data_IF_961509546122
#
_entry.id   IF_961509546122
#
_cell.length_a   1.000
_cell.length_b   1.000
_cell.length_c   1.000
_cell.angle_alpha   90.00
_cell.angle_beta   90.00
_cell.angle_gamma   90.00
#
_symmetry.space_group_name_H-M   'P 1'
#
loop_
_entity.id
_entity.type
_entity.pdbx_description
1 polymer ?
#
# COMPACT_ATOMS: atom_id res chain seq x y z
N UNK A 1 77.06 13.05 -41.34
CA UNK A 1 76.22 14.56 -41.64
C UNK A 1 76.23 14.67 -40.10
N UNK A 2 76.16 15.94 -39.87
CA UNK A 2 75.06 17.49 -40.27
C UNK A 2 73.82 17.01 -39.47
N UNK A 3 73.45 17.43 -38.46
CA UNK A 3 73.97 18.98 -37.93
C UNK A 3 73.06 19.04 -36.73
N UNK A 4 73.21 19.82 -35.40
CA UNK A 4 72.81 21.28 -34.87
C UNK A 4 71.30 21.25 -34.88
N UNK A 5 70.88 22.12 -34.23
CA UNK A 5 70.91 22.98 -32.73
C UNK A 5 69.65 22.54 -32.24
N UNK A 6 69.12 23.20 -30.87
CA UNK A 6 70.10 24.25 -29.45
C UNK A 6 69.44 24.01 -28.50
N UNK A 7 70.52 24.84 -27.52
CA UNK A 7 70.70 25.27 -26.33
C UNK A 7 69.47 25.52 -25.68
N UNK A 8 69.31 26.43 -24.76
CA UNK A 8 70.16 26.43 -23.20
C UNK A 8 69.32 26.57 -22.35
N UNK A 9 70.01 26.68 -20.58
CA UNK A 9 69.43 27.46 -19.61
C UNK A 9 68.53 28.32 -19.36
N UNK A 10 68.32 28.31 -17.95
CA UNK A 10 69.19 28.26 -16.33
C UNK A 10 68.23 27.69 -15.49
N UNK A 11 69.54 27.81 -14.47
CA UNK A 11 69.25 27.50 -13.27
C UNK A 11 68.81 28.68 -12.24
N UNK A 12 67.41 28.31 -11.29
CA UNK A 12 67.20 29.59 -10.40
C UNK A 12 67.00 28.82 -9.00
N UNK A 13 66.91 29.28 -8.22
CA UNK A 13 67.41 28.31 -6.88
C UNK A 13 66.84 29.39 -5.43
N UNK A 14 65.80 28.80 -4.37
CA UNK A 14 65.81 29.29 -3.02
C UNK A 14 65.21 30.68 -2.92
N UNK A 15 64.43 30.78 -2.36
CA UNK A 15 63.68 31.96 -0.77
C UNK A 15 62.53 31.28 0.06
N UNK A 16 63.07 30.75 0.86
CA UNK A 16 62.25 30.67 2.07
C UNK A 16 61.77 31.89 2.62
N UNK A 17 60.80 32.09 3.26
CA UNK A 17 60.32 33.32 4.10
C UNK A 17 59.25 32.96 5.38
N UNK A 18 59.62 32.83 6.19
CA UNK A 18 58.93 32.59 7.74
C UNK A 18 58.49 33.71 7.62
N UNK A 19 57.25 34.07 8.15
CA UNK A 19 56.45 34.81 8.83
C UNK A 19 55.89 34.15 9.93
N UNK A 20 55.76 34.57 11.21
CA UNK A 20 54.67 33.90 12.12
C UNK A 20 54.22 34.65 12.79
N UNK A 21 53.12 34.64 13.55
CA UNK A 21 52.14 35.80 14.23
C UNK A 21 51.26 34.52 15.16
N UNK A 22 51.30 34.39 16.28
CA UNK A 22 50.46 34.71 17.75
C UNK A 22 48.82 34.05 16.92
N UNK A 23 48.32 33.04 17.46
CA UNK A 23 47.12 32.76 17.38
C UNK A 23 45.76 33.85 18.42
N UNK A 24 44.63 33.49 18.33
CA UNK A 24 43.80 33.57 19.58
C UNK A 24 42.69 32.23 19.03
N UNK A 25 41.91 31.66 20.01
CA UNK A 25 41.21 30.58 20.10
C UNK A 25 39.81 30.41 19.78
N UNK A 26 39.47 29.76 19.17
CA UNK A 26 38.47 28.91 18.67
C UNK A 26 38.56 27.45 19.13
N UNK A 27 37.13 26.82 20.36
CA UNK A 27 37.25 25.16 20.24
C UNK A 27 36.49 24.61 19.20
N UNK A 28 37.12 24.26 18.24
CA UNK A 28 36.21 23.63 17.10
C UNK A 28 35.68 22.81 17.49
N UNK A 29 34.19 22.45 17.18
CA UNK A 29 33.24 21.53 18.17
C UNK A 29 32.91 20.90 16.69
N UNK A 30 33.44 19.77 16.72
CA UNK A 30 33.25 18.77 15.12
C UNK A 30 32.08 17.66 15.85
N UNK A 31 31.26 18.41 16.88
CA UNK A 31 29.83 17.66 16.97
C UNK A 31 29.36 17.12 15.58
N UNK A 32 29.40 15.80 14.73
CA UNK A 32 28.90 15.62 13.28
C UNK A 32 27.53 15.02 13.41
N UNK A 33 26.98 15.78 13.97
CA UNK A 33 24.64 15.19 13.82
C UNK A 33 24.91 15.45 12.30
N UNK A 34 25.10 14.36 11.30
CA UNK A 34 24.74 13.88 10.08
C UNK A 34 23.33 14.13 9.89
N UNK A 35 23.22 15.22 9.68
CA UNK A 35 21.77 15.79 8.96
C UNK A 35 21.27 14.88 8.37
N UNK A 36 20.76 13.36 8.22
CA UNK A 36 20.00 12.91 7.01
C UNK A 36 19.78 13.76 5.99
N UNK A 37 19.99 14.02 4.91
CA UNK A 37 19.52 14.83 3.51
C UNK A 37 17.83 14.44 3.36
N UNK A 38 16.94 15.19 3.75
CA UNK A 38 15.49 15.12 3.90
C UNK A 38 15.31 14.73 2.45
N UNK A 39 15.03 13.09 2.60
CA UNK A 39 14.93 12.49 0.83
C UNK A 39 13.58 12.19 0.42
N UNK A 40 13.28 12.88 -0.82
CA UNK A 40 11.93 13.16 -1.44
C UNK A 40 11.52 11.69 -1.95
N UNK A 41 10.82 10.98 -1.32
CA UNK A 41 10.23 9.45 -1.48
C UNK A 41 9.52 9.31 -2.44
N UNK A 42 8.65 9.78 -2.28
CA UNK A 42 6.84 9.81 -3.19
C UNK A 42 7.60 10.16 -4.95
N UNK A 43 7.61 9.18 -5.87
CA UNK A 43 7.43 9.01 -7.16
C UNK A 43 6.32 9.71 -7.66
N UNK A 44 5.97 10.98 -7.96
CA UNK A 44 4.54 11.42 -8.80
C UNK A 44 4.18 10.84 -9.84
N UNK A 45 5.24 10.54 -10.78
CA UNK A 45 5.40 10.24 -12.25
C UNK A 45 4.68 8.49 -12.39
N UNK A 46 4.90 7.80 -11.16
CA UNK A 46 4.44 6.19 -11.49
C UNK A 46 2.82 6.24 -10.76
N UNK A 47 2.00 7.36 -10.51
CA UNK A 47 0.38 7.69 -10.15
C UNK A 47 -0.23 7.66 -12.00
N UNK A 48 -1.10 6.86 -11.86
CA UNK A 48 -2.29 6.96 -12.80
C UNK A 48 -3.07 8.39 -12.76
N UNK A 49 -3.00 9.07 -14.13
CA UNK A 49 -4.13 10.27 -14.17
C UNK A 49 -5.40 9.76 -14.44
N UNK A 50 -6.14 8.44 -14.21
CA UNK A 50 -7.43 8.26 -14.94
C UNK A 50 -8.68 8.53 -13.85
N UNK A 51 -8.30 8.27 -12.65
CA UNK A 51 -9.05 8.72 -11.57
C UNK A 51 -8.89 10.43 -10.72
N UNK A 52 -7.74 10.89 -11.20
CA UNK A 52 -7.25 11.99 -10.77
C UNK A 52 -7.84 13.08 -11.00
N UNK A 53 -8.04 14.02 -10.07
CA UNK A 53 -8.72 15.32 -10.16
C UNK A 53 -8.05 16.72 -9.73
N UNK A 54 -6.83 16.61 -9.19
CA UNK A 54 -5.73 17.42 -9.27
C UNK A 54 -4.42 17.20 -9.22
N UNK A 55 -3.33 18.10 -9.62
CA UNK A 55 -2.06 17.57 -9.51
C UNK A 55 -1.74 17.56 -8.32
N UNK A 56 -0.47 16.91 -8.18
CA UNK A 56 0.11 16.94 -6.72
C UNK A 56 1.14 18.42 -6.43
N UNK A 57 0.21 18.58 -5.37
CA UNK A 57 0.68 19.70 -4.70
C UNK A 57 1.72 19.93 -3.48
N UNK A 58 2.72 20.44 -3.02
CA UNK A 58 3.21 20.68 -1.66
C UNK A 58 3.17 21.56 -0.93
N UNK A 59 2.24 21.08 -0.11
CA UNK A 59 2.08 21.65 1.01
C UNK A 59 2.38 21.99 2.06
N UNK A 60 2.31 23.09 3.26
CA UNK A 60 2.86 22.85 4.88
C UNK A 60 2.21 21.73 5.38
N UNK A 61 2.47 20.82 6.13
CA UNK A 61 1.47 19.77 7.21
C UNK A 61 2.75 19.57 8.28
N UNK A 62 2.11 19.08 9.47
CA UNK A 62 3.02 18.39 10.79
C UNK A 62 2.79 17.46 10.69
N UNK A 63 3.88 16.45 11.19
CA UNK A 63 3.70 15.11 11.11
C UNK A 63 3.05 14.64 12.62
N UNK A 64 2.78 12.98 12.77
CA UNK A 64 2.37 12.41 14.22
C UNK A 64 3.63 13.04 15.06
N UNK A 65 5.03 13.08 15.33
CA UNK A 65 5.66 13.62 16.07
C UNK A 65 6.19 15.11 16.33
N UNK A 66 5.55 15.70 15.45
CA UNK A 66 5.53 17.49 15.90
C UNK A 66 6.26 18.14 15.03
N UNK A 67 6.95 16.98 14.31
CA UNK A 67 7.66 17.29 12.76
C UNK A 67 7.20 18.71 11.78
N UNK A 68 7.56 19.25 11.36
CA UNK A 68 7.00 20.78 10.44
C UNK A 68 7.66 20.28 9.20
N UNK A 69 6.68 19.69 7.99
CA UNK A 69 7.42 19.60 6.83
C UNK A 69 6.54 19.47 5.36
N UNK A 70 7.15 19.28 4.78
CA UNK A 70 6.39 18.88 3.18
C UNK A 70 5.30 18.17 3.13
N UNK A 71 3.85 18.22 3.07
CA UNK A 71 3.39 16.60 2.51
C UNK A 71 2.64 17.15 0.93
N UNK A 72 2.84 15.96 -0.19
CA UNK A 72 2.39 16.29 -0.91
C UNK A 72 0.10 16.26 -0.63
N UNK A 73 -0.46 16.63 -1.88
CA UNK A 73 -1.14 16.58 -1.38
C UNK A 73 -2.50 16.55 -2.67
N UNK A 74 -2.79 15.52 -3.19
CA UNK A 74 -3.52 14.88 -4.01
C UNK A 74 -4.83 14.50 -4.10
N UNK A 75 -5.61 14.94 -5.24
CA UNK A 75 -7.21 14.33 -4.84
C UNK A 75 -7.41 13.40 -6.10
N UNK A 76 -8.59 12.27 -5.98
CA UNK A 76 -8.75 11.51 -6.93
C UNK A 76 -10.53 11.24 -6.98
N UNK A 77 -11.57 11.30 -8.11
CA UNK A 77 -13.04 10.77 -7.72
C UNK A 77 -12.93 9.47 -7.77
N UNK A 78 -13.79 8.81 -7.02
CA UNK A 78 -13.93 7.29 -6.58
C UNK A 78 -14.66 6.69 -7.75
N UNK A 79 -14.06 6.24 -9.10
CA UNK A 79 -13.90 5.56 -10.13
C UNK A 79 -13.01 4.98 -10.53
N UNK A 80 -12.84 3.44 -10.48
CA UNK A 80 -12.03 2.71 -10.87
C UNK A 80 -12.30 2.25 -12.56
N UNK A 81 -11.29 2.18 -13.10
CA UNK A 81 -11.19 2.24 -14.39
C UNK A 81 -11.78 1.06 -14.74
N UNK A 82 -11.82 -0.09 -13.96
CA UNK A 82 -12.51 -1.47 -13.90
C UNK A 82 -12.86 -1.63 -12.71
N UNK A 83 -13.71 -2.32 -12.41
CA UNK A 83 -14.44 -3.10 -10.93
C UNK A 83 -15.38 -3.84 -11.58
N UNK A 84 -15.26 -4.79 -10.29
CA UNK A 84 -16.30 -6.14 -10.30
C UNK A 84 -15.98 -7.35 -11.29
N UNK A 85 -16.40 -8.22 -11.70
CA UNK A 85 -17.42 -8.61 -10.85
C UNK A 85 -17.22 -9.33 -9.81
N UNK A 86 -18.67 -8.87 -9.03
CA UNK A 86 -18.13 -8.42 -7.36
C UNK A 86 -19.57 -9.88 -6.83
N UNK A 87 -20.26 -9.85 -6.60
CA UNK A 87 -21.06 -11.27 -5.80
C UNK A 87 -21.99 -11.61 -7.31
N UNK A 88 -22.13 -13.17 -7.53
CA UNK A 88 -22.67 -13.36 -8.48
C UNK A 88 -24.22 -13.70 -8.52
N UNK A 89 -25.31 -13.24 -9.45
CA UNK A 89 -26.46 -13.46 -9.48
C UNK A 89 -26.91 -14.91 -8.74
N UNK A 90 -26.67 -16.30 -9.35
CA UNK A 90 -27.04 -17.13 -9.26
C UNK A 90 -26.41 -18.67 -9.41
N UNK A 91 -26.27 -19.63 -9.08
CA UNK A 91 -25.19 -20.65 -9.29
C UNK A 91 -25.14 -21.49 -10.78
N UNK A 92 -23.88 -21.57 -10.33
CA UNK A 92 -23.14 -21.71 -11.44
C UNK A 92 -22.96 -20.28 -12.32
N UNK A 93 -22.29 -19.31 -11.64
CA UNK A 93 -21.93 -18.21 -12.29
C UNK A 93 -20.35 -17.79 -11.77
N UNK A 94 -19.35 -17.15 -11.63
CA UNK A 94 -18.56 -17.14 -11.04
C UNK A 94 -18.42 -15.22 -10.91
N UNK A 95 -18.27 -14.95 -9.60
CA UNK A 95 -18.01 -13.70 -9.11
C UNK A 95 -16.52 -13.13 -9.33
N UNK A 96 -16.58 -12.25 -8.42
CA UNK A 96 -14.63 -11.62 -7.55
C UNK A 96 -14.67 -12.52 -6.70
N UNK A 97 -13.90 -12.25 -6.24
CA UNK A 97 -12.49 -12.53 -5.06
C UNK A 97 -13.46 -12.42 -3.90
N UNK A 98 -12.84 -13.47 -2.97
CA UNK A 98 -13.75 -13.59 -1.28
C UNK A 98 -12.22 -14.06 -0.33
N UNK A 99 -12.58 -13.48 0.65
CA UNK A 99 -10.95 -14.20 2.12
C UNK A 99 -12.16 -15.25 2.82
N UNK A 100 -12.20 -16.11 2.74
CA UNK A 100 -12.94 -17.63 3.12
C UNK A 100 -12.40 -17.84 4.48
N UNK A 101 -12.89 -17.55 5.79
CA UNK A 101 -12.32 -17.79 6.96
C UNK A 101 -13.10 -18.98 7.95
N UNK A 102 -14.16 -19.85 7.58
CA UNK A 102 -14.58 -20.96 7.44
C UNK A 102 -13.48 -22.10 7.86
N UNK A 103 -14.17 -23.31 8.31
CA UNK A 103 -13.46 -24.50 8.51
C UNK A 103 -12.99 -25.43 7.88
N UNK A 104 -13.96 -25.18 6.73
CA UNK A 104 -13.77 -26.12 5.62
C UNK A 104 -13.29 -25.08 4.21
N UNK A 105 -12.13 -25.37 3.38
CA UNK A 105 -11.22 -24.51 2.48
C UNK A 105 -10.66 -23.45 2.84
N UNK A 106 -10.51 -22.85 3.98
CA UNK A 106 -9.99 -21.41 4.02
C UNK A 106 -9.07 -21.08 3.38
N UNK A 107 -8.74 -19.58 3.16
CA UNK A 107 -7.85 -18.75 2.00
C UNK A 107 -8.72 -17.81 1.33
N UNK A 108 -7.96 -17.74 0.44
CA UNK A 108 -8.26 -16.61 -0.99
C UNK A 108 -9.58 -17.32 -1.96
N UNK A 109 -10.45 -17.43 -2.36
CA UNK A 109 -11.32 -18.25 -3.06
C UNK A 109 -11.78 -16.85 -4.40
N UNK A 110 -12.67 -17.63 -5.08
CA UNK A 110 -13.48 -16.70 -6.45
C UNK A 110 -14.39 -17.03 -5.61
N UNK A 111 -15.77 -16.47 -5.72
CA UNK A 111 -16.90 -16.38 -5.89
C UNK A 111 -18.09 -17.01 -6.44
N UNK A 112 -18.04 -18.99 -6.54
CA UNK A 112 -18.20 -19.37 -7.19
C UNK A 112 -19.00 -20.91 -6.56
N UNK A 113 -19.71 -22.22 -7.65
CA UNK A 113 -20.38 -22.96 -6.52
C UNK A 113 -19.36 -23.87 -5.75
N UNK A 114 -18.14 -23.80 -5.81
CA UNK A 114 -16.95 -24.85 -4.98
C UNK A 114 -17.03 -23.86 -3.62
N UNK A 115 -16.80 -22.71 -3.25
CA UNK A 115 -16.68 -21.80 -2.26
C UNK A 115 -18.56 -21.93 -1.31
N UNK A 116 -19.73 -22.05 -2.66
CA UNK A 116 -21.11 -21.69 -1.95
C UNK A 116 -21.36 -23.68 -1.02
N UNK A 117 -20.58 -24.44 -1.88
CA UNK A 117 -20.56 -25.90 -1.26
C UNK A 117 -19.99 -26.16 -0.26
N UNK A 118 -18.46 -25.68 0.18
CA UNK A 118 -18.23 -24.99 1.52
C UNK A 118 -18.59 -24.38 2.64
N UNK A 119 -19.43 -23.42 2.07
CA UNK A 119 -20.70 -22.88 3.04
C UNK A 119 -21.55 -23.73 3.49
N UNK A 120 -22.14 -24.40 2.47
CA UNK A 120 -23.66 -25.46 3.22
C UNK A 120 -22.23 -27.00 3.83
N UNK A 121 -20.91 -27.01 3.69
CA UNK A 121 -20.58 -28.35 4.77
C UNK A 121 -20.36 -27.31 5.81
N UNK A 122 -19.57 -26.31 5.95
CA UNK A 122 -19.55 -25.48 7.40
C UNK A 122 -21.14 -25.37 8.27
N UNK A 123 -22.31 -25.53 7.49
CA UNK A 123 -23.79 -25.59 7.80
C UNK A 123 -24.32 -23.77 7.49
N UNK A 124 -23.63 -23.30 6.71
CA UNK A 124 -23.94 -21.86 6.27
C UNK A 124 -25.03 -21.88 5.36
N UNK A 125 -25.93 -21.29 5.04
CA UNK A 125 -27.06 -21.34 4.06
C UNK A 125 -26.74 -20.16 3.07
N UNK A 126 -26.58 -20.23 1.85
CA UNK A 126 -26.09 -18.40 1.42
C UNK A 126 -27.00 -18.55 -0.42
N UNK A 127 -27.59 -19.93 -0.55
CA UNK A 127 -28.49 -20.08 -1.53
C UNK A 127 -29.40 -20.50 -1.66
N UNK A 128 -30.78 -19.61 -2.66
CA UNK A 128 -31.94 -18.93 -1.99
C UNK A 128 -32.76 -20.35 -2.93
N UNK A 129 -34.12 -20.63 -2.70
CA UNK A 129 -35.17 -21.93 -3.13
C UNK A 129 -35.33 -21.74 -4.37
N UNK A 130 -34.85 -20.97 -5.29
CA UNK A 130 -34.70 -20.60 -6.69
C UNK A 130 -33.10 -20.66 -7.41
N UNK A 131 -32.08 -20.91 -6.85
CA UNK A 131 -30.90 -21.09 -7.15
C UNK A 131 -30.09 -19.85 -7.34
N UNK A 132 -31.33 -18.35 -6.60
CA UNK A 132 -30.24 -17.03 -6.39
C UNK A 132 -28.85 -17.30 -5.25
N UNK A 133 -28.34 -16.65 -5.28
CA UNK A 133 -27.37 -16.13 -4.45
C UNK A 133 -27.84 -15.27 -3.12
N UNK A 134 -27.70 -15.41 -1.85
CA UNK A 134 -28.20 -14.38 -1.12
C UNK A 134 -27.29 -13.16 -1.28
N UNK A 135 -27.39 -12.19 -2.03
CA UNK A 135 -26.84 -11.18 -1.63
C UNK A 135 -27.23 -9.80 -0.95
N UNK A 136 -26.96 -9.26 -0.01
CA UNK A 136 -27.28 -7.71 0.46
C UNK A 136 -26.08 -7.09 0.43
N UNK A 137 -27.14 -5.74 0.04
CA UNK A 137 -26.58 -4.75 0.10
C UNK A 137 -26.23 -3.60 1.43
N UNK A 138 -25.57 -3.72 2.20
CA UNK A 138 -25.62 -2.98 3.07
C UNK A 138 -25.61 -1.40 3.10
N UNK A 139 -26.13 -0.48 3.68
CA UNK A 139 -26.79 1.04 3.39
C UNK A 139 -26.21 1.57 4.59
N UNK A 140 -25.07 1.18 5.36
CA UNK A 140 -24.05 1.77 6.56
C UNK A 140 -22.70 1.23 6.27
N UNK A 141 -21.68 2.17 7.21
CA UNK A 141 -20.50 2.57 6.97
C UNK A 141 -19.78 1.08 7.73
N UNK A 142 -18.01 0.71 7.24
CA UNK A 142 -17.22 0.03 7.79
C UNK A 142 -18.14 -1.24 8.59
N UNK A 143 -18.25 -2.26 8.55
CA UNK A 143 -18.88 -3.12 9.18
C UNK A 143 -19.74 -3.36 9.52
N UNK A 144 -21.04 -2.76 8.50
CA UNK A 144 -22.38 -3.23 7.94
C UNK A 144 -22.51 -4.45 7.28
N UNK A 145 -23.49 -5.06 7.27
CA UNK A 145 -24.00 -6.18 6.42
C UNK A 145 -23.72 -7.48 7.29
N UNK A 146 -22.64 -7.88 8.29
CA UNK A 146 -22.17 -8.77 8.93
C UNK A 146 -23.70 -9.34 9.43
N UNK A 147 -23.76 -10.75 9.91
CA UNK A 147 -25.11 -10.85 10.37
C UNK A 147 -25.53 -11.02 11.99
N UNK A 148 -26.64 -10.38 11.49
CA UNK A 148 -27.26 -9.78 13.07
C UNK A 148 -28.12 -10.98 13.94
N UNK A 149 -27.60 -11.46 14.83
CA UNK A 149 -27.93 -12.80 15.62
C UNK A 149 -29.88 -12.99 15.65
N UNK A 150 -30.43 -13.55 14.80
CA UNK A 150 -31.38 -14.01 15.21
C UNK A 150 -32.49 -13.37 13.86
N UNK A 151 -31.50 -12.64 12.65
CA UNK A 151 -31.89 -12.15 11.71
C UNK A 151 -32.96 -12.92 10.58
N UNK A 152 -32.55 -14.12 10.82
CA UNK A 152 -33.08 -15.68 10.03
C UNK A 152 -32.18 -15.80 8.74
N UNK A 153 -31.01 -14.49 8.45
CA UNK A 153 -30.35 -14.97 7.18
C UNK A 153 -29.28 -15.89 8.48
N UNK A 154 -28.37 -16.67 7.43
CA UNK A 154 -27.22 -17.54 8.15
C UNK A 154 -26.04 -17.33 7.11
N UNK A 155 -26.41 -17.71 5.41
CA UNK A 155 -24.94 -17.17 4.65
C UNK A 155 -25.63 -15.99 3.74
N UNK A 156 -23.96 -15.02 3.60
CA UNK A 156 -24.81 -14.00 2.49
C UNK A 156 -23.49 -13.63 1.76
N UNK A 157 -23.77 -12.92 0.45
CA UNK A 157 -22.94 -12.25 -0.10
C UNK A 157 -22.93 -10.91 0.01
N UNK A 158 -21.88 -9.83 0.01
CA UNK A 158 -22.01 -9.19 0.86
C UNK A 158 -21.46 -8.39 -0.47
N UNK A 159 -22.94 -7.28 -0.87
CA UNK A 159 -21.82 -6.14 -2.42
C UNK A 159 -22.49 -4.79 -1.79
N UNK A 160 -21.87 -3.96 -2.51
CA UNK A 160 -22.02 -2.70 -2.29
C UNK A 160 -21.91 -1.56 -3.76
N UNK A 161 -22.87 -0.20 -3.52
CA UNK A 161 -22.49 0.64 -4.67
C UNK A 161 -21.75 1.83 -4.58
N UNK A 162 -20.79 1.55 -5.68
CA UNK A 162 -19.68 3.04 -5.72
C UNK A 162 -20.62 4.13 -5.57
N UNK A 163 -20.33 5.00 -4.54
CA UNK A 163 -20.69 6.48 -4.13
C UNK A 163 -19.63 7.63 -5.53
N UNK A 164 -20.54 8.55 -5.91
CA UNK A 164 -19.85 9.45 -6.02
C UNK A 164 -19.04 10.99 -5.18
N UNK A 165 -18.17 10.63 -4.95
CA UNK A 165 -17.39 11.28 -4.02
C UNK A 165 -15.84 11.96 -4.26
N UNK A 166 -15.10 12.70 -3.94
CA UNK A 166 -13.59 12.76 -4.09
C UNK A 166 -12.97 12.83 -2.88
N UNK A 167 -11.77 11.72 -2.87
CA UNK A 167 -10.64 11.15 -2.05
C UNK A 167 -9.76 12.52 -2.51
N UNK A 168 -9.32 13.19 -1.47
CA UNK A 168 -8.51 13.58 -1.28
C UNK A 168 -7.44 12.94 -0.07
N UNK A 169 -5.81 13.03 -0.05
CA UNK A 169 -4.59 12.72 0.40
C UNK A 169 -3.61 13.98 0.85
N UNK A 170 -3.29 13.18 2.04
CA UNK A 170 -2.05 14.20 2.11
C UNK A 170 -1.06 13.56 2.98
N UNK A 171 0.43 13.50 1.71
CA UNK A 171 1.13 12.20 2.45
C UNK A 171 2.42 12.79 2.50
N UNK A 172 3.08 12.77 3.23
CA UNK A 172 4.36 13.03 3.74
C UNK A 172 5.25 13.26 2.81
N UNK A 173 5.98 13.99 2.03
CA UNK A 173 6.73 14.08 1.29
C UNK A 173 8.55 13.46 1.27
N UNK A 174 8.50 14.00 2.63
CA UNK A 174 10.12 13.85 3.25
C UNK A 174 9.34 12.92 4.78
N UNK A 175 9.31 11.48 4.26
CA UNK A 175 8.62 10.82 5.58
C UNK A 175 9.57 10.86 6.23
N UNK A 176 9.42 10.14 7.81
CA UNK A 176 10.69 9.89 8.78
C UNK A 176 10.48 8.98 9.89
N UNK A 177 11.54 8.00 9.51
CA UNK A 177 11.43 7.00 10.06
C UNK A 177 11.49 7.31 11.90
N UNK A 178 10.25 6.36 12.63
CA UNK A 178 10.20 6.18 13.99
C UNK A 178 10.75 4.99 14.63
N UNK A 179 10.50 5.51 16.08
CA UNK A 179 11.57 4.07 16.83
C UNK A 179 10.40 3.03 16.97
N UNK A 180 9.04 3.61 17.00
CA UNK A 180 8.24 2.43 17.10
C UNK A 180 6.86 2.25 16.03
N UNK A 181 6.46 1.29 15.87
CA UNK A 181 5.16 0.80 15.18
C UNK A 181 4.52 1.80 14.98
N UNK A 182 3.25 2.39 14.34
CA UNK A 182 2.10 3.08 14.56
C UNK A 182 0.95 1.94 14.04
N UNK A 183 0.20 1.65 14.99
CA UNK A 183 -0.47 0.56 15.13
C UNK A 183 -1.99 1.03 14.90
N UNK A 184 -3.38 0.96 13.99
CA UNK A 184 -4.37 1.42 14.31
C UNK A 184 -4.89 0.13 14.46
N UNK A 185 -5.80 0.43 15.68
CA UNK A 185 -7.20 -0.02 16.31
C UNK A 185 -8.75 0.17 15.76
N UNK A 186 -8.78 0.61 14.84
CA UNK A 186 -9.50 1.33 14.09
C UNK A 186 -9.75 1.13 12.44
N UNK A 187 -10.88 0.99 11.97
CA UNK A 187 -10.94 1.35 10.37
C UNK A 187 -10.25 2.42 9.37
N UNK A 188 -8.76 2.18 8.75
CA UNK A 188 -8.63 3.27 8.68
C UNK A 188 -7.57 2.87 7.68
N UNK A 189 -7.07 3.66 6.50
CA UNK A 189 -6.11 3.41 5.14
C UNK A 189 -4.87 3.56 5.80
N UNK A 190 -3.96 2.41 5.34
CA UNK A 190 -2.22 2.78 5.41
C UNK A 190 -1.69 2.82 4.15
N UNK A 191 -2.55 3.01 3.21
CA UNK A 191 -1.62 3.58 2.19
C UNK A 191 -2.65 4.09 0.57
N UNK A 192 -2.15 4.19 -0.40
CA UNK A 192 -2.79 4.85 -1.21
C UNK A 192 -1.83 4.00 -2.45
N UNK A 193 -3.00 3.31 -3.29
CA UNK A 193 -2.33 2.52 -4.11
C UNK A 193 -2.01 3.44 -5.81
N UNK A 194 -1.00 3.04 -6.72
CA UNK A 194 -0.81 3.79 -7.86
C UNK A 194 -1.84 4.56 -8.65
N UNK A 195 -2.95 3.73 -8.32
CA UNK A 195 -4.24 4.19 -9.67
C UNK A 195 -5.20 5.10 -8.84
N UNK A 196 -4.67 5.38 -7.23
CA UNK A 196 -5.17 6.63 -6.18
C UNK A 196 -6.39 6.17 -5.35
N UNK A 197 -6.64 5.02 -5.18
CA UNK A 197 -7.49 4.26 -4.00
C UNK A 197 -6.80 3.77 -2.85
N UNK A 198 -7.39 3.74 -1.74
CA UNK A 198 -6.77 3.92 -0.37
C UNK A 198 -6.66 2.13 -0.67
N UNK A 199 -5.22 1.59 0.09
CA UNK A 199 -5.36 0.25 1.02
C UNK A 199 -5.82 0.54 2.54
N UNK A 200 -6.55 -0.29 2.62
CA UNK A 200 -7.80 -0.96 3.36
C UNK A 200 -6.56 -1.48 4.76
N UNK A 201 -7.47 -1.07 5.76
CA UNK A 201 -6.43 -2.33 6.91
C UNK A 201 -7.27 -3.83 6.90
N UNK A 202 -6.79 -4.70 7.85
CA UNK A 202 -7.41 -5.80 7.85
C UNK A 202 -9.00 -5.89 8.51
N UNK A 203 -9.77 -6.40 7.11
CA UNK A 203 -11.25 -6.12 8.08
C UNK A 203 -11.46 -7.84 8.75
N UNK A 204 -12.96 -7.25 9.40
CA UNK A 204 -13.33 -8.41 10.24
C UNK A 204 -13.49 -9.61 9.32
N UNK A 205 -13.56 -10.48 9.95
CA UNK A 205 -13.41 -12.40 9.24
C UNK A 205 -15.25 -12.31 8.75
N UNK A 206 -14.81 -13.45 7.95
CA UNK A 206 -16.45 -13.72 7.00
C UNK A 206 -17.44 -14.32 8.11
N UNK A 207 -16.72 -15.34 8.43
CA UNK A 207 -17.38 -16.34 9.36
C UNK A 207 -17.55 -16.08 10.72
N UNK A 208 -18.96 -16.17 11.28
CA UNK A 208 -19.19 -16.13 12.58
C UNK A 208 -20.02 -17.13 13.39
N UNK A 209 -20.32 -17.18 14.71
CA UNK A 209 -21.03 -18.01 15.55
C UNK A 209 -22.74 -17.86 15.73
N UNK A 210 -22.89 -16.99 14.29
CA UNK A 210 -24.73 -16.97 14.24
C UNK A 210 -25.01 -16.72 12.79
N UNK A 211 -24.00 -16.62 11.48
CA UNK A 211 -23.63 -17.01 10.26
C UNK A 211 -22.39 -16.72 9.55
N UNK A 212 -22.47 -16.35 8.19
CA UNK A 212 -21.38 -16.26 7.61
C UNK A 212 -22.12 -15.23 6.44
N UNK A 213 -21.21 -13.98 6.40
CA UNK A 213 -21.26 -13.18 5.11
C UNK A 213 -20.25 -12.48 4.68
N UNK A 214 -20.02 -12.77 3.61
CA UNK A 214 -18.61 -12.66 2.70
C UNK A 214 -18.40 -11.12 1.80
N UNK A 215 -17.52 -10.17 2.60
CA UNK A 215 -17.45 -9.37 1.58
C UNK A 215 -16.72 -9.85 0.09
N UNK A 216 -17.81 -9.35 -1.19
CA UNK A 216 -17.17 -9.13 -2.54
C UNK A 216 -15.95 -8.15 -2.80
N UNK A 217 -14.87 -8.72 -2.97
CA UNK A 217 -13.91 -7.98 -3.33
C UNK A 217 -13.96 -8.44 -5.40
N UNK A 218 -13.48 -7.48 -5.82
CA UNK A 218 -13.43 -7.60 -7.67
C UNK A 218 -11.61 -8.11 -7.92
N UNK A 219 -11.75 -9.35 -9.41
CA UNK A 219 -10.45 -9.70 -9.54
C UNK A 219 -9.27 -9.10 -9.04
N UNK A 220 -9.41 -7.71 -9.01
CA UNK A 220 -7.99 -6.98 -8.54
C UNK A 220 -8.03 -6.66 -7.01
N UNK A 221 -8.91 -6.93 -6.37
CA UNK A 221 -8.99 -7.06 -4.72
C UNK A 221 -9.41 -6.29 -4.01
N UNK A 222 -10.26 -5.12 -4.58
CA UNK A 222 -11.03 -3.76 -4.24
C UNK A 222 -12.60 -4.03 -4.11
N UNK A 223 -13.07 -3.17 -3.63
CA UNK A 223 -14.76 -3.12 -3.36
C UNK A 223 -14.77 -1.78 -2.81
N UNK A 224 -15.99 -1.35 -3.14
CA UNK A 224 -16.76 -0.04 -3.20
C UNK A 224 -17.30 0.03 -1.37
N UNK A 225 -16.86 0.55 -0.20
CA UNK A 225 -17.52 1.21 0.45
C UNK A 225 -18.85 2.00 0.69
N UNK A 226 -19.84 1.45 1.55
CA UNK A 226 -21.43 1.72 0.76
C UNK A 226 -21.78 3.18 1.53
N UNK A 227 -20.47 3.90 2.51
CA UNK A 227 -20.68 5.08 2.73
C UNK A 227 -19.20 5.90 2.26
N UNK A 228 -18.51 5.09 1.72
CA UNK A 228 -16.99 5.74 1.37
C UNK A 228 -16.47 5.30 0.10
N UNK A 229 -14.98 5.44 0.03
CA UNK A 229 -14.81 4.86 -1.17
C UNK A 229 -14.46 3.60 -1.58
N UNK A 230 -14.24 3.43 -2.81
CA UNK A 230 -13.79 2.21 -3.67
C UNK A 230 -11.92 1.42 -2.60
N UNK A 231 -11.99 0.72 -2.25
CA UNK A 231 -10.75 0.53 -1.45
C UNK A 231 -10.31 -1.07 -1.74
N UNK A 232 -8.65 -1.06 -1.35
CA UNK A 232 -8.35 -2.52 -2.26
C UNK A 232 -8.03 -2.90 -0.67
N UNK A 233 -8.63 -4.46 -0.56
CA UNK A 233 -7.66 -5.48 0.85
C UNK A 233 -6.67 -6.25 0.36
N UNK A 234 -6.82 -6.41 -1.09
CA UNK A 234 -5.76 -7.15 -1.73
C UNK A 234 -4.42 -6.09 -2.53
N UNK A 235 -3.33 -6.08 -2.47
CA UNK A 235 -2.30 -5.73 -3.44
C UNK A 235 -2.94 -5.73 -4.53
N UNK A 236 -3.22 -4.71 -5.77
CA UNK A 236 -3.93 -5.19 -7.17
C UNK A 236 -2.68 -6.11 -8.33
N UNK A 237 -1.17 -5.34 -8.20
CA UNK A 237 -0.29 -5.58 -8.73
C UNK A 237 0.40 -7.01 -8.48
N UNK A 238 -0.14 -7.63 -7.12
CA UNK A 238 0.64 -8.97 -7.16
C UNK A 238 -0.74 -9.89 -6.94
N UNK A 239 -1.67 -9.40 -6.64
CA UNK A 239 -3.18 -10.60 -6.60
C UNK A 239 -3.25 -12.21 -7.39
N UNK A 240 -2.46 -11.81 -8.90
CA UNK A 240 -2.44 -13.18 -9.81
C UNK A 240 -1.63 -13.81 -8.62
N UNK A 241 -0.27 -13.68 -8.36
CA UNK A 241 0.72 -14.42 -7.50
C UNK A 241 -0.05 -15.43 -6.08
N UNK A 242 -1.34 -14.50 -5.31
CA UNK A 242 -2.04 -15.55 -4.17
C UNK A 242 -2.94 -16.40 -4.96
N UNK A 243 -3.71 -16.17 -6.43
CA UNK A 243 -4.57 -16.84 -6.43
C UNK A 243 -3.75 -17.76 -7.49
N UNK A 244 -2.83 -17.87 -8.07
CA UNK A 244 -1.78 -19.26 -7.75
C UNK A 244 -1.27 -19.92 -6.76
N UNK A 245 -1.20 -19.41 -5.84
CA UNK A 245 -0.93 -20.33 -4.66
C UNK A 245 -1.72 -20.67 -3.96
N UNK A 246 -2.90 -20.43 -4.35
CA UNK A 246 -4.00 -21.12 -3.95
C UNK A 246 -5.10 -22.16 -4.93
N UNK A 247 -4.31 -22.22 -6.39
CA UNK A 247 -4.95 -22.71 -7.29
C UNK A 247 -6.25 -22.40 -8.20
N UNK A 248 -6.58 -20.58 -7.68
CA UNK A 248 -7.64 -20.32 -8.30
C UNK A 248 -6.93 -19.75 -9.57
N UNK A 249 -7.84 -20.77 -10.88
CA UNK A 249 -8.09 -20.42 -12.08
C UNK A 249 -9.25 -19.45 -12.68
N UNK A 250 -9.83 -20.01 -11.83
CA UNK A 250 -11.81 -18.94 -12.51
C UNK A 250 -11.48 -17.16 -12.38
N UNK A 251 -10.44 -16.93 -11.42
CA UNK A 251 -10.73 -15.28 -11.73
C UNK A 251 -9.24 -14.69 -11.82
N UNK A 252 -8.90 -13.71 -12.55
CA UNK A 252 -7.79 -13.06 -12.25
C UNK A 252 -7.62 -11.69 -12.62
N UNK A 253 -6.62 -10.50 -11.86
CA UNK A 253 -6.65 -9.35 -12.39
C UNK A 253 -6.04 -8.70 -13.30
N UNK A 254 -6.61 -8.87 -14.72
CA UNK A 254 -6.48 -8.30 -16.00
C UNK A 254 -5.81 -6.90 -16.38
N UNK A 255 -6.05 -5.89 -15.15
CA UNK A 255 -6.22 -4.62 -15.50
C UNK A 255 -5.31 -3.81 -14.74
N UNK A 256 -4.35 -4.17 -13.92
CA UNK A 256 -3.60 -3.82 -13.28
C UNK A 256 -1.99 -4.90 -13.92
N UNK A 257 -0.69 -4.07 -14.18
CA UNK A 257 -0.13 -4.42 -14.38
C UNK A 257 0.67 -5.00 -13.31
N UNK A 258 0.86 -6.74 -13.16
CA UNK A 258 1.52 -7.22 -11.89
C UNK A 258 2.96 -7.00 -11.96
N UNK A 259 3.96 -7.24 -10.95
CA UNK A 259 5.04 -7.32 -10.79
C UNK A 259 5.03 -7.80 -9.22
N UNK A 260 6.46 -8.29 -8.97
CA UNK A 260 7.02 -8.99 -7.28
C UNK A 260 8.22 -7.50 -6.76
N UNK A 261 8.42 -6.65 -7.34
CA UNK A 261 9.79 -6.03 -6.74
C UNK A 261 9.54 -5.04 -6.78
N UNK A 262 8.73 -4.19 -7.69
CA UNK A 262 8.36 -2.70 -7.87
C UNK A 262 7.69 -2.16 -6.64
N UNK A 263 7.64 -0.88 -6.85
CA UNK A 263 6.74 0.22 -6.57
C UNK A 263 5.00 -0.44 -6.46
N UNK A 264 4.33 -0.79 -5.26
CA UNK A 264 2.74 -1.18 -5.76
C UNK A 264 1.85 0.04 -5.19
N UNK A 265 2.47 1.10 -4.31
CA UNK A 265 2.20 2.38 -3.96
C UNK A 265 3.09 2.62 -2.60
N UNK A 266 2.04 3.80 -1.60
CA UNK A 266 2.84 4.80 -0.82
C UNK A 266 1.95 4.59 0.94
N UNK A 267 2.91 4.21 1.52
CA UNK A 267 2.53 4.03 3.16
C UNK A 267 1.41 5.73 3.74
N UNK A 268 0.61 5.86 4.15
CA UNK A 268 0.17 6.84 5.34
C UNK A 268 1.67 7.55 5.79
N UNK A 269 2.58 7.25 5.78
CA UNK A 269 3.73 7.81 6.37
C UNK A 269 4.60 8.26 5.19
N UNK A 270 4.59 8.14 4.32
CA UNK A 270 5.08 8.73 2.88
C UNK A 270 6.44 7.65 2.33
N UNK A 271 6.46 6.61 2.97
CA UNK A 271 7.37 5.64 2.42
C UNK A 271 6.88 4.72 1.70
N UNK A 272 7.46 4.50 0.41
CA UNK A 272 7.28 3.48 -0.44
C UNK A 272 6.76 1.99 -0.09
N UNK A 273 5.74 1.39 -0.75
CA UNK A 273 5.74 0.20 -0.96
C UNK A 273 6.02 -0.61 -2.00
N UNK A 274 6.37 -1.71 -1.73
CA UNK A 274 7.32 -2.45 -2.87
C UNK A 274 6.51 -3.80 -2.86
N UNK A 275 6.15 -4.65 -3.94
CA UNK A 275 6.01 -6.09 -3.73
C UNK A 275 7.01 -7.00 -3.09
N UNK A 276 6.78 -8.35 -3.00
CA UNK A 276 6.86 -9.43 -2.17
C UNK A 276 8.54 -9.85 -2.03
N UNK A 277 9.67 -8.73 -3.34
CA UNK A 277 10.92 -9.66 -3.47
C UNK A 277 11.81 -8.27 -3.77
N UNK A 278 12.99 -8.18 -3.23
CA UNK A 278 13.56 -6.92 -3.11
C UNK A 278 13.93 -6.66 -5.10
N UNK A 279 15.01 -5.36 -5.07
CA UNK A 279 15.14 -5.19 -6.34
C UNK A 279 15.63 -5.71 -7.26
N UNK A 280 16.34 -7.10 -6.72
CA UNK A 280 17.18 -7.77 -7.48
C UNK A 280 16.82 -9.01 -7.96
N UNK A 281 15.39 -9.26 -7.34
CA UNK A 281 14.31 -9.98 -7.65
C UNK A 281 14.81 -11.44 -6.41
N UNK A 282 15.27 -11.34 -5.37
CA UNK A 282 15.41 -11.93 -4.21
C UNK A 282 14.57 -11.45 -3.10
N UNK A 283 14.39 -12.66 -2.36
CA UNK A 283 13.42 -12.35 -0.56
C UNK A 283 13.76 -11.66 0.07
N UNK A 284 13.71 -10.77 0.75
CA UNK A 284 14.25 -9.97 1.96
C UNK A 284 14.21 -10.70 3.09
N UNK A 285 15.13 -10.31 4.08
CA UNK A 285 15.64 -11.31 5.34
C UNK A 285 15.82 -10.72 6.56
N UNK A 286 15.40 -9.46 6.37
CA UNK A 286 15.73 -8.50 7.25
C UNK A 286 14.36 -7.99 7.92
N UNK A 287 13.33 -7.91 7.35
CA UNK A 287 12.01 -7.04 7.68
C UNK A 287 12.22 -6.96 8.98
N UNK A 288 11.25 -5.72 9.62
CA UNK A 288 10.94 -5.21 11.11
C UNK A 288 8.93 -5.74 11.10
N UNK A 289 8.88 -5.48 12.01
CA UNK A 289 7.38 -6.18 12.70
C UNK A 289 6.28 -5.38 11.46
N UNK A 290 6.86 -4.57 10.80
CA UNK A 290 5.41 -3.78 10.09
C UNK A 290 6.01 -4.36 8.29
N UNK A 291 6.73 -5.25 8.49
CA UNK A 291 7.10 -5.73 7.03
C UNK A 291 7.91 -4.36 6.32
N UNK A 292 8.62 -4.12 7.06
CA UNK A 292 9.78 -2.69 5.94
C UNK A 292 10.85 -2.78 6.38
N UNK A 293 12.24 -2.39 5.54
CA UNK A 293 13.62 -2.72 6.21
C UNK A 293 14.23 -1.28 5.43
N UNK A 294 15.74 -1.15 5.69
CA UNK A 294 16.35 0.30 5.29
C UNK A 294 17.30 -1.05 4.20
N UNK A 295 17.10 -0.86 3.35
CA UNK A 295 17.93 -1.32 1.68
C UNK A 295 17.62 -0.99 0.34
N UNK A 296 18.47 -1.14 -0.55
CA UNK A 296 19.10 -0.33 -2.19
C UNK A 296 18.10 -0.58 -2.39
N UNK A 297 17.37 0.11 -3.42
CA UNK A 297 16.20 -0.02 -4.59
C UNK A 297 16.74 1.05 -5.68
N UNK A 298 16.26 1.10 -6.98
CA UNK A 298 16.74 1.27 -8.26
C UNK A 298 16.53 2.59 -8.33
N UNK A 299 16.01 3.28 -7.19
CA UNK A 299 15.33 4.62 -7.37
C UNK A 299 16.28 5.22 -6.12
N UNK A 300 17.05 4.34 -5.09
CA UNK A 300 17.66 4.53 -3.61
C UNK A 300 18.58 3.78 -3.49
N UNK A 301 19.93 4.16 -4.13
CA UNK A 301 20.95 2.62 -4.59
C UNK A 301 22.04 3.87 -3.28
N UNK A 302 21.55 4.27 -2.36
CA UNK A 302 22.81 4.62 -0.83
C UNK A 302 21.60 3.83 -0.07
N UNK A 303 20.37 3.28 -0.36
CA UNK A 303 19.46 2.58 0.50
C UNK A 303 18.30 3.99 1.19
N UNK A 304 17.13 3.06 1.35
CA UNK A 304 16.10 3.61 2.13
C UNK A 304 15.29 3.07 2.86
N UNK A 305 14.38 3.25 4.08
CA UNK A 305 13.55 2.47 4.62
C UNK A 305 12.07 2.33 3.75
N UNK A 306 11.72 1.39 3.63
CA UNK A 306 10.31 0.82 2.66
C UNK A 306 9.77 -0.50 3.13
N UNK A 307 8.68 -0.45 2.50
CA UNK A 307 8.03 -1.60 3.16
C UNK A 307 7.79 -2.89 2.05
N UNK A 308 7.50 -4.14 2.30
CA UNK A 308 7.56 -4.64 0.87
C UNK A 308 6.31 -5.49 2.23
N UNK A 309 4.86 -6.07 0.93
CA UNK A 309 3.73 -6.36 0.93
C UNK A 309 3.83 -7.98 1.43
N UNK A 310 2.90 -8.75 1.68
CA UNK A 310 3.02 -10.22 2.23
C UNK A 310 2.27 -11.03 0.75
N UNK A 311 3.44 -12.16 0.25
CA UNK A 311 2.58 -13.05 -0.31
C UNK A 311 2.39 -14.36 0.30
N UNK A 312 2.17 -14.30 1.41
CA UNK A 312 1.69 -15.97 2.27
C UNK A 312 0.15 -15.17 3.10
N UNK A 313 0.19 -14.51 3.82
CA UNK A 313 -1.32 -13.58 4.14
C UNK A 313 -1.82 -13.03 3.22
N UNK A 314 -3.52 -13.44 3.77
CA UNK A 314 -4.54 -12.86 2.63
C UNK A 314 -5.45 -12.12 4.20
N UNK A 315 -5.90 -10.72 4.13
CA UNK A 315 -5.46 -9.69 2.88
C UNK A 315 -4.23 -9.36 3.55
N UNK A 316 -2.86 -9.18 2.17
CA UNK A 316 -1.66 -8.91 2.53
C UNK A 316 -1.15 -7.30 2.38
N UNK A 317 -2.01 -6.24 3.32
CA UNK A 317 -1.67 -5.07 3.29
C UNK A 317 -0.97 -4.85 4.60
N UNK A 318 -0.36 -3.93 4.95
CA UNK A 318 0.99 -3.79 5.69
C UNK A 318 -0.11 -4.14 7.08
N UNK A 319 0.70 -4.56 7.95
CA UNK A 319 0.10 -4.47 9.37
C UNK A 319 0.23 -3.04 10.28
N UNK A 320 1.17 -2.43 10.24
CA UNK A 320 1.52 -1.42 10.60
C UNK A 320 2.40 -0.38 9.84
N UNK A 321 2.52 0.93 10.11
CA UNK A 321 3.72 1.85 9.95
C UNK A 321 4.59 2.28 10.96
N UNK A 322 6.30 2.48 10.35
CA UNK A 322 7.10 2.62 11.38
C UNK A 322 7.48 4.69 11.27
N UNK A 323 6.84 4.84 9.94
CA UNK A 323 7.50 6.33 9.97
C UNK A 323 6.09 7.34 10.53
N UNK A 324 6.10 8.73 10.65
CA UNK A 324 5.29 9.83 11.59
C UNK A 324 4.43 9.99 10.30
N UNK A 325 3.30 9.51 10.74
CA UNK A 325 2.29 10.34 9.54
C UNK A 325 1.57 11.63 9.72
N UNK A 326 1.29 12.05 8.84
CA UNK A 326 0.30 13.45 8.70
C UNK A 326 -0.49 13.61 9.99
N UNK A 327 -0.38 14.42 10.67
CA UNK A 327 -1.23 14.51 12.23
C UNK A 327 -2.27 15.77 11.98
N UNK A 328 -2.05 16.79 10.86
CA UNK A 328 -3.01 17.94 10.24
C UNK A 328 -3.53 17.42 8.91
N UNK A 329 -5.45 17.48 9.21
CA UNK A 329 -6.28 16.67 7.79
C UNK A 329 -6.35 15.54 7.57
N UNK A 330 -5.48 14.70 8.31
CA UNK A 330 -5.53 13.28 8.66
C UNK A 330 -5.03 12.97 7.35
N UNK A 331 -4.85 11.47 6.76
CA UNK A 331 -3.94 10.92 5.52
C UNK A 331 -4.98 11.29 4.71
N UNK A 332 -5.99 10.79 4.51
CA UNK A 332 -7.31 10.82 3.38
C UNK A 332 -8.73 11.36 4.78
N UNK A 333 -9.10 12.06 3.66
CA UNK A 333 -10.41 12.47 3.30
C UNK A 333 -11.28 12.49 2.25
N UNK A 334 -12.81 12.25 2.27
CA UNK A 334 -13.56 12.14 1.52
C UNK A 334 -14.68 12.87 1.70
N UNK A 335 -15.37 13.62 0.65
CA UNK A 335 -16.88 14.40 0.10
C UNK A 335 -17.18 14.54 -0.56
#
# INVERSE_FOLDING_TARGET
>A
MKSNLIYSFAIASVFMLFNACSGASSSDDEGDETSEASTLVLNTSLFSSYSRTSEFELVDCTLSDGTETKCYKVSYTNSPEAWGPGCPEYVGEVGGLGVWDGNTNPGLRALDDELWADFATDGYDIINDDGSINIQIPAGGPGSGFIDAGSGINGSCLDANLNDLTITYYIPAYPVKTTRASTTTTLEYWGVSLDGFPYAEQPPGAASAVGAAIPALDPCGGHPQPDGPYHYHLIPQVVNHLLDQEGVTSVSCTNIEQTSSEVVGYARDGFAIYGYEDYDGSTPTDLDDCNGHTHVTDEFPEGIYHYHITNEDVPNILPCTYGATVASNSFSTYE
#
